data_IF_397710836297
#
_entry.id   IF_397710836297
#
_cell.length_a   1.000
_cell.length_b   1.000
_cell.length_c   1.000
_cell.angle_alpha   90.00
_cell.angle_beta   90.00
_cell.angle_gamma   90.00
#
_symmetry.space_group_name_H-M   'P 1'
#
loop_
_entity.id
_entity.type
_entity.pdbx_description
1 polymer ?
#
# COMPACT_ATOMS: atom_id res chain seq x y z
N UNK A 1 -25.04 12.06 2.11
CA UNK A 1 -23.78 11.04 1.42
C UNK A 1 -23.33 10.62 2.67
N UNK A 2 -23.42 9.22 3.19
CA UNK A 2 -22.66 8.70 3.98
C UNK A 2 -20.99 8.66 3.50
N UNK A 3 -20.14 9.17 4.13
CA UNK A 3 -19.27 8.94 3.38
C UNK A 3 -18.37 7.86 4.25
N UNK A 4 -18.51 6.42 3.15
CA UNK A 4 -18.05 5.12 3.12
C UNK A 4 -16.87 5.13 3.56
N UNK A 5 -16.65 4.96 5.15
CA UNK A 5 -14.84 5.09 5.33
C UNK A 5 -14.18 3.85 4.91
N UNK A 6 -13.68 3.80 4.17
CA UNK A 6 -12.68 2.56 3.29
C UNK A 6 -11.87 2.07 4.15
N UNK A 7 -11.21 0.89 4.38
CA UNK A 7 -10.12 0.13 4.92
C UNK A 7 -8.79 0.53 4.39
N UNK A 8 -7.59 1.33 4.52
CA UNK A 8 -6.96 1.20 3.51
C UNK A 8 -5.63 0.67 4.23
N UNK A 9 -4.13 0.11 3.89
CA UNK A 9 -2.93 0.21 4.54
C UNK A 9 -2.23 0.67 3.56
N UNK A 10 -1.13 0.97 4.55
CA UNK A 10 0.05 1.70 3.87
C UNK A 10 1.83 0.34 4.55
N UNK A 11 2.30 0.13 3.28
CA UNK A 11 3.17 -0.85 3.45
C UNK A 11 4.57 0.02 3.37
N UNK A 12 5.34 0.55 4.77
CA UNK A 12 6.28 1.08 4.77
C UNK A 12 7.93 0.78 4.56
N UNK A 13 8.72 0.41 4.06
CA UNK A 13 9.73 0.04 3.49
C UNK A 13 11.14 0.87 4.19
N UNK A 14 11.58 0.61 5.38
CA UNK A 14 12.86 1.58 5.07
C UNK A 14 14.00 0.87 5.24
N UNK A 15 15.46 1.67 4.92
CA UNK A 15 16.69 1.26 4.35
C UNK A 15 17.02 -0.10 5.12
N UNK A 16 17.01 0.23 6.83
CA UNK A 16 17.75 -1.22 7.49
C UNK A 16 16.46 -1.99 8.30
N UNK A 17 15.07 -1.72 7.84
CA UNK A 17 13.99 -2.36 8.56
C UNK A 17 13.87 -3.60 7.35
N UNK A 18 14.80 -5.31 8.35
CA UNK A 18 14.06 -5.87 8.16
C UNK A 18 13.10 -6.35 7.53
N UNK A 19 11.61 -5.80 8.40
CA UNK A 19 10.58 -6.46 7.90
C UNK A 19 9.75 -4.78 7.80
N UNK A 20 8.89 -4.87 6.48
CA UNK A 20 8.16 -3.08 6.03
C UNK A 20 7.35 -3.34 7.67
N UNK A 21 7.31 -2.47 7.72
CA UNK A 21 5.82 -1.42 8.99
C UNK A 21 4.40 -1.63 7.91
N UNK A 22 3.89 -2.56 8.33
CA UNK A 22 2.45 -2.32 7.86
C UNK A 22 1.45 -1.49 8.72
N UNK A 23 0.68 0.00 8.18
CA UNK A 23 -0.27 0.60 9.21
C UNK A 23 -1.74 1.03 8.63
N UNK A 24 -2.55 0.23 9.43
CA UNK A 24 -3.86 0.06 8.72
C UNK A 24 -4.99 1.18 9.65
N UNK A 25 -5.72 1.87 8.25
CA UNK A 25 -6.23 3.41 8.52
C UNK A 25 -7.11 3.22 7.79
N UNK A 26 -8.36 3.85 8.18
CA UNK A 26 -9.52 3.99 7.73
C UNK A 26 -9.59 5.64 6.73
N UNK A 27 -9.97 5.87 5.34
CA UNK A 27 -10.58 7.60 4.62
C UNK A 27 -11.26 7.13 3.76
N UNK A 28 -11.93 7.87 3.75
CA UNK A 28 -13.33 8.48 3.32
C UNK A 28 -12.98 7.08 1.83
N UNK A 29 -12.24 8.34 0.59
CA UNK A 29 -11.08 7.78 -0.79
C UNK A 29 -9.74 7.97 -0.49
N UNK A 30 -9.81 6.93 -1.92
CA UNK A 30 -8.26 6.85 -2.14
C UNK A 30 -7.19 8.09 -2.00
N UNK A 31 -8.14 8.89 -2.45
CA UNK A 31 -7.29 10.15 -2.86
C UNK A 31 -6.64 10.97 -1.10
N UNK A 32 -7.54 10.32 -0.31
CA UNK A 32 -7.65 11.25 1.43
C UNK A 32 -6.67 10.13 1.64
N UNK A 33 -6.47 9.09 1.32
CA UNK A 33 -5.47 7.54 1.28
C UNK A 33 -4.09 8.12 1.35
N UNK A 34 -3.94 8.26 0.07
CA UNK A 34 -2.41 9.09 -0.82
C UNK A 34 -2.24 10.15 -0.02
N UNK A 35 -3.02 10.92 0.71
CA UNK A 35 -2.58 12.80 1.32
C UNK A 35 -1.82 11.66 2.81
N UNK A 36 -2.32 11.08 3.35
CA UNK A 36 -1.72 10.11 4.32
C UNK A 36 -0.21 9.33 3.87
N UNK A 37 -0.24 8.74 2.88
CA UNK A 37 1.16 8.18 2.59
C UNK A 37 2.18 9.54 2.31
N UNK A 38 1.47 10.60 2.12
CA UNK A 38 2.70 11.35 1.58
C UNK A 38 2.72 12.30 2.71
N UNK A 39 2.20 12.52 3.91
CA UNK A 39 3.19 12.65 5.13
C UNK A 39 3.96 12.18 6.24
N UNK A 40 4.21 11.27 5.68
CA UNK A 40 5.48 10.17 6.27
C UNK A 40 6.85 10.89 5.91
N UNK A 41 7.28 10.95 6.89
CA UNK A 41 8.84 11.63 6.84
C UNK A 41 9.92 10.97 6.86
N UNK A 42 9.59 9.83 7.44
CA UNK A 42 10.74 8.67 7.95
C UNK A 42 10.39 7.45 6.86
N UNK A 43 10.27 7.35 5.72
CA UNK A 43 10.63 6.13 5.08
C UNK A 43 10.63 6.36 3.59
N UNK A 44 11.99 5.75 3.28
CA UNK A 44 11.95 5.56 1.83
C UNK A 44 11.44 4.83 0.70
N UNK A 45 10.43 3.99 0.75
CA UNK A 45 9.76 3.51 -0.10
C UNK A 45 8.06 3.22 1.00
N UNK A 46 6.75 3.85 0.34
CA UNK A 46 5.83 3.66 0.82
C UNK A 46 4.92 2.88 -0.50
N UNK A 47 4.21 1.85 0.08
CA UNK A 47 2.92 1.14 -0.78
C UNK A 47 1.52 1.40 -0.19
N UNK A 48 0.59 2.24 -0.98
CA UNK A 48 -0.54 2.03 -0.40
C UNK A 48 -1.96 1.20 -0.79
N UNK A 49 -2.43 0.70 -0.21
CA UNK A 49 -3.28 -0.62 -0.79
C UNK A 49 -4.46 -0.23 0.09
N UNK A 50 -5.76 -0.98 -1.46
CA UNK A 50 -7.20 -1.50 -0.70
C UNK A 50 -7.64 -2.30 -0.84
N UNK A 51 -7.90 -2.84 0.87
CA UNK A 51 -7.77 -4.58 0.61
C UNK A 51 -6.44 -5.10 0.45
N UNK A 52 -6.75 -5.53 -0.97
CA UNK A 52 -5.76 -6.49 -1.92
C UNK A 52 -4.73 -6.22 -2.62
N UNK A 53 -5.66 -4.37 -3.37
CA UNK A 53 -5.02 -3.70 -4.39
C UNK A 53 -4.21 -2.66 -4.24
N UNK A 54 -3.07 -3.23 -4.77
CA UNK A 54 -2.04 -1.81 -4.81
C UNK A 54 -2.72 -0.79 -5.51
N UNK A 55 -2.49 0.36 -4.66
CA UNK A 55 -3.52 1.66 -5.03
C UNK A 55 -2.02 2.24 -5.89
N UNK A 56 -1.27 2.47 -5.33
CA UNK A 56 0.24 3.33 -5.49
C UNK A 56 1.68 3.13 -4.80
N UNK A 57 2.46 2.80 -5.63
CA UNK A 57 4.01 2.40 -4.53
C UNK A 57 4.92 3.80 -5.36
N UNK A 58 5.30 4.40 -4.26
CA UNK A 58 5.88 5.65 -4.13
C UNK A 58 7.50 5.65 -3.08
N UNK A 59 8.32 5.96 -3.86
CA UNK A 59 9.42 6.17 -2.94
C UNK A 59 10.19 7.26 -2.90
N UNK A 60 10.54 7.44 -1.99
CA UNK A 60 11.11 9.34 -1.25
C UNK A 60 12.43 9.04 -1.66
N UNK A 61 12.97 10.20 -3.24
CA UNK A 61 13.76 10.58 -3.75
C UNK A 61 15.14 11.26 -2.36
N UNK A 62 16.14 11.57 -2.88
CA UNK A 62 17.29 12.57 -1.66
C UNK A 62 16.84 13.61 -1.37
N UNK A 63 16.34 14.27 -2.53
CA UNK A 63 15.43 15.80 -2.60
C UNK A 63 14.12 15.94 -1.88
N UNK A 64 14.00 14.76 -1.23
CA UNK A 64 12.85 14.68 -0.08
C UNK A 64 11.56 15.02 -1.48
N UNK A 65 11.10 14.86 -2.51
CA UNK A 65 10.47 14.68 -3.47
C UNK A 65 9.89 12.98 -3.32
N UNK A 66 8.63 13.00 -3.53
CA UNK A 66 8.02 12.10 -3.83
C UNK A 66 7.65 11.18 -5.36
N UNK A 67 8.76 10.14 -5.81
CA UNK A 67 8.53 9.74 -7.05
C UNK A 67 7.52 8.65 -7.01
N UNK A 68 6.62 9.08 -7.82
CA UNK A 68 5.23 7.83 -7.86
C UNK A 68 6.11 6.53 -8.88
N UNK A 69 5.73 5.22 -8.70
CA UNK A 69 6.15 4.17 -9.36
C UNK A 69 4.41 3.72 -10.27
N UNK A 70 4.88 4.10 -11.81
CA UNK A 70 3.81 3.30 -12.56
C UNK A 70 3.34 1.94 -11.84
N UNK A 71 2.07 1.54 -11.71
CA UNK A 71 1.36 0.70 -11.83
C UNK A 71 1.88 -0.37 -12.83
N UNK A 72 2.17 -1.78 -12.27
CA UNK A 72 1.68 -2.77 -13.64
C UNK A 72 0.17 -2.54 -14.03
N UNK A 73 -0.15 -2.61 -14.96
CA UNK A 73 -1.57 -2.07 -15.16
C UNK A 73 -2.32 -3.45 -14.18
N UNK A 74 -3.54 -3.45 -13.63
CA UNK A 74 -3.87 -4.13 -12.45
C UNK A 74 -4.31 -5.01 -13.70
N UNK A 75 -4.18 -6.38 -13.36
CA UNK A 75 -3.99 -7.82 -13.36
C UNK A 75 -5.65 -7.86 -12.40
N UNK A 76 -6.64 -7.24 -13.13
CA UNK A 76 -8.47 -7.14 -12.72
C UNK A 76 -8.29 -8.79 -11.97
N UNK A 77 -8.52 -8.92 -10.89
CA UNK A 77 -9.50 -9.79 -10.22
C UNK A 77 -8.84 -11.17 -10.17
N UNK A 78 -7.54 -10.76 -9.11
CA UNK A 78 -6.89 -11.85 -8.48
C UNK A 78 -8.12 -12.46 -7.23
N UNK A 79 -8.86 -13.66 -7.55
CA UNK A 79 -9.89 -14.05 -6.79
C UNK A 79 -9.28 -14.55 -5.90
N UNK A 80 -9.96 -14.96 -4.43
CA UNK A 80 -9.75 -15.47 -3.22
C UNK A 80 -9.18 -16.62 -2.90
N UNK A 81 -7.76 -16.36 -2.20
CA UNK A 81 -7.43 -17.82 -1.54
C UNK A 81 -7.17 -18.80 -2.06
N UNK A 82 -6.07 -19.40 -2.55
CA UNK A 82 -5.19 -20.56 -2.45
C UNK A 82 -4.13 -20.60 -1.59
N UNK A 83 -3.91 -20.63 -0.83
CA UNK A 83 -3.38 -21.41 0.56
C UNK A 83 -4.05 -22.17 1.06
N UNK A 84 -4.57 -23.56 0.26
CA UNK A 84 -4.83 -24.87 0.14
C UNK A 84 -3.63 -25.54 0.21
N UNK A 85 -3.09 -26.10 1.23
CA UNK A 85 -2.37 -27.72 1.08
C UNK A 85 -1.01 -28.62 0.78
N UNK A 86 -0.17 -27.95 1.05
CA UNK A 86 0.79 -28.71 0.76
C UNK A 86 1.29 -29.78 1.87
N UNK A 87 0.86 -31.37 1.43
CA UNK A 87 1.13 -32.48 1.90
C UNK A 87 0.26 -33.32 0.99
N UNK A 88 0.95 -34.11 0.04
CA UNK A 88 1.61 -35.49 0.10
C UNK A 88 0.81 -36.60 0.52
N UNK A 89 0.44 -37.34 -0.48
CA UNK A 89 0.58 -38.98 -0.15
C UNK A 89 0.81 -39.30 -1.49
#
# INVERSE_FOLDING_TARGET
MEHVMRLFHLLFHGEDAREPRRVEFRAPDAYQAFQFALNDRGSAEVELWDGEQLLVRMSKTEANLWKLHGLPPSQGTAGPSAQAGAAAA
#
